data_IF_911599967307
#
_entry.id   IF_911599967307
#
_cell.length_a   1.000
_cell.length_b   1.000
_cell.length_c   1.000
_cell.angle_alpha   90.00
_cell.angle_beta   90.00
_cell.angle_gamma   90.00
#
_symmetry.space_group_name_H-M   'P 1'
#
loop_
_entity.id
_entity.type
_entity.pdbx_description
1 polymer ?
#
# COMPACT_ATOMS: atom_id res chain seq x y z
N UNK A 1 22.41 -6.67 11.79
CA UNK A 1 21.62 -5.58 10.67
C UNK A 1 20.69 -6.10 10.64
N UNK A 2 19.26 -5.46 10.10
CA UNK A 2 18.37 -5.17 10.32
C UNK A 2 17.79 -5.42 8.40
N UNK A 3 17.44 -6.57 7.86
CA UNK A 3 16.47 -6.98 6.69
C UNK A 3 15.51 -5.98 6.32
N UNK A 4 16.11 -5.32 5.12
CA UNK A 4 14.67 -4.08 4.95
C UNK A 4 14.10 -4.49 4.06
N UNK A 5 12.43 -4.30 4.04
CA UNK A 5 11.63 -5.16 2.89
C UNK A 5 10.47 -4.14 2.21
N UNK A 6 10.11 -4.63 1.61
CA UNK A 6 8.96 -4.21 0.89
C UNK A 6 7.81 -3.80 1.73
N UNK A 7 7.46 -2.10 2.47
CA UNK A 7 6.30 -1.94 3.09
C UNK A 7 5.09 -2.29 2.28
N UNK A 8 4.13 -2.77 2.33
CA UNK A 8 2.67 -2.93 1.48
C UNK A 8 1.62 -1.71 2.08
N UNK A 9 1.40 -0.98 1.42
CA UNK A 9 -0.26 -0.16 2.16
C UNK A 9 -1.11 -0.37 1.52
N UNK A 10 -2.11 -0.36 1.52
CA UNK A 10 -3.64 -0.50 0.49
C UNK A 10 -4.77 -0.87 1.33
N UNK A 11 -5.98 -0.16 0.81
CA UNK A 11 -7.06 -0.13 1.52
C UNK A 11 -7.42 -1.54 1.44
N UNK A 12 -9.09 -2.38 2.09
CA UNK A 12 -9.26 -3.30 2.02
C UNK A 12 -9.76 -3.75 1.25
N UNK A 13 -9.69 -4.85 0.77
CA UNK A 13 -10.12 -5.31 -0.57
C UNK A 13 -9.55 -4.86 -1.25
N UNK A 14 -8.41 -4.16 -1.61
CA UNK A 14 -7.59 -3.43 -3.21
C UNK A 14 -7.02 -4.85 -3.61
N UNK A 15 -6.53 -5.80 -2.96
CA UNK A 15 -6.09 -7.41 -3.29
C UNK A 15 -4.55 -7.23 -2.45
N UNK A 16 -4.25 -6.78 -1.47
CA UNK A 16 -3.14 -6.07 -0.89
C UNK A 16 -2.40 -7.58 -0.44
N UNK A 17 -3.39 -8.85 -0.15
CA UNK A 17 -2.99 -10.01 0.58
C UNK A 17 -2.34 -10.82 -0.54
N UNK A 18 -3.35 -10.86 -1.76
CA UNK A 18 -2.66 -11.51 -2.98
C UNK A 18 -1.39 -11.15 -3.43
N UNK A 19 -1.27 -9.68 -3.37
CA UNK A 19 0.10 -8.80 -4.30
C UNK A 19 1.20 -9.77 -2.70
N UNK A 20 1.05 -9.55 -1.51
CA UNK A 20 1.67 -9.75 -0.79
C UNK A 20 2.39 -11.35 -1.13
N UNK A 21 1.49 -12.05 -1.04
CA UNK A 21 1.74 -13.30 -0.85
C UNK A 21 2.55 -13.72 -2.49
N UNK A 22 2.02 -13.34 -3.51
CA UNK A 22 3.09 -12.95 -4.51
C UNK A 22 4.74 -12.67 -4.46
N UNK A 23 4.78 -11.55 -3.72
CA UNK A 23 6.13 -10.53 -3.64
C UNK A 23 7.04 -12.25 -2.26
N UNK A 24 6.51 -13.21 -1.78
CA UNK A 24 6.88 -13.74 -1.07
C UNK A 24 6.71 -15.06 -1.59
N UNK A 25 6.03 -15.09 -2.38
CA UNK A 25 6.29 -16.42 -3.29
C UNK A 25 5.60 -17.73 -2.27
N UNK A 26 4.40 -16.53 -1.51
CA UNK A 26 3.35 -17.79 -0.92
C UNK A 26 2.19 -18.06 -1.74
N UNK A 27 2.04 -19.52 -1.78
CA UNK A 27 0.63 -20.18 -2.49
C UNK A 27 -0.29 -20.79 -1.81
N UNK A 28 0.30 -20.83 -0.34
CA UNK A 28 -1.19 -20.83 0.99
C UNK A 28 -2.51 -20.42 1.13
N UNK A 29 -3.18 -20.85 1.89
CA UNK A 29 -4.84 -20.21 2.05
C UNK A 29 -4.41 -18.55 2.01
N UNK A 30 -5.44 -17.64 1.79
CA UNK A 30 -5.73 -16.15 2.13
C UNK A 30 -5.41 -15.98 3.40
N UNK A 31 -5.26 -15.11 4.35
CA UNK A 31 -5.10 -14.76 5.98
C UNK A 31 -5.48 -13.24 6.07
N UNK A 32 -6.67 -13.08 6.52
CA UNK A 32 -7.06 -11.58 7.03
C UNK A 32 -6.17 -11.25 7.98
N UNK A 33 -5.49 -10.18 8.38
CA UNK A 33 -5.40 -9.49 9.29
C UNK A 33 -5.00 -8.48 9.61
N UNK A 34 -5.46 -8.09 11.12
CA UNK A 34 -5.23 -7.07 11.73
C UNK A 34 -4.44 -5.99 12.68
N UNK A 35 -3.75 -7.30 12.72
CA UNK A 35 -1.89 -6.45 12.86
C UNK A 35 -1.21 -6.66 11.39
N UNK A 36 0.39 -5.91 11.92
CA UNK A 36 1.01 -5.57 11.18
C UNK A 36 1.91 -7.43 10.76
N UNK A 37 2.16 -8.01 9.55
CA UNK A 37 2.70 -9.29 9.12
C UNK A 37 4.26 -8.55 8.56
N UNK A 38 5.12 -9.47 9.58
CA UNK A 38 6.40 -9.27 8.67
C UNK A 38 6.60 -10.62 7.84
N UNK A 39 6.04 -10.33 6.64
CA UNK A 39 6.63 -11.71 5.48
C UNK A 39 8.52 -11.68 5.44
N UNK A 40 8.73 -12.57 4.44
CA UNK A 40 10.48 -13.18 4.02
C UNK A 40 10.54 -11.77 3.29
N UNK A 41 10.35 -11.13 2.49
CA UNK A 41 10.28 -9.87 1.39
C UNK A 41 9.53 -8.42 2.18
N UNK A 42 7.79 -8.63 2.75
CA UNK A 42 7.10 -7.70 2.82
C UNK A 42 6.59 -6.88 4.07
N UNK A 43 6.27 -6.34 4.60
CA UNK A 43 5.82 -5.76 5.75
C UNK A 43 4.23 -5.80 5.66
N UNK A 44 3.42 -6.51 5.64
CA UNK A 44 1.98 -6.11 5.58
C UNK A 44 1.59 -5.00 6.21
N UNK A 45 0.90 -4.33 6.24
CA UNK A 45 0.08 -3.20 7.06
C UNK A 45 -1.34 -3.03 6.77
N UNK A 46 -2.05 -3.65 7.94
CA UNK A 46 -3.51 -3.68 8.10
C UNK A 46 -3.94 -2.59 7.33
N UNK A 47 -4.97 -2.76 6.85
CA UNK A 47 -5.87 -1.36 5.95
C UNK A 47 -6.65 -0.29 6.92
N UNK A 48 -6.52 -0.97 8.09
CA UNK A 48 -7.34 0.12 9.51
C UNK A 48 -6.14 0.97 9.68
N UNK A 49 -4.94 0.73 9.62
CA UNK A 49 -4.32 1.94 9.79
C UNK A 49 -4.08 2.96 8.99
N UNK A 50 -4.90 2.68 7.75
CA UNK A 50 -5.02 4.18 6.61
C UNK A 50 -6.39 4.98 7.21
N UNK A 51 -7.24 4.00 7.57
CA UNK A 51 -8.86 4.40 8.67
C UNK A 51 -8.55 5.45 8.90
N UNK A 52 -7.76 5.22 10.13
CA UNK A 52 -7.11 5.92 11.13
C UNK A 52 -6.10 6.57 11.53
N UNK A 53 -6.13 8.14 11.63
CA UNK A 53 -4.61 9.11 11.38
C UNK A 53 -3.80 9.13 12.60
N UNK A 54 -4.48 8.41 13.50
CA UNK A 54 -3.77 8.19 14.66
C UNK A 54 -2.91 7.48 14.58
N UNK A 55 -3.09 6.16 13.67
CA UNK A 55 -1.87 5.39 13.24
C UNK A 55 -1.13 5.88 12.35
N UNK A 56 -0.91 7.47 11.59
CA UNK A 56 0.22 7.25 11.04
C UNK A 56 1.51 7.13 11.49
N UNK A 57 1.90 7.59 13.02
CA UNK A 57 2.49 7.86 12.81
C UNK A 57 3.48 6.03 13.49
N UNK A 58 2.48 5.45 13.46
CA UNK A 58 3.23 4.01 13.20
C UNK A 58 3.61 3.44 11.99
N UNK A 59 2.41 3.76 11.18
CA UNK A 59 3.16 3.40 9.63
C UNK A 59 4.58 4.07 9.40
N UNK A 60 4.60 5.01 10.01
CA UNK A 60 6.34 6.14 9.46
C UNK A 60 7.47 5.06 10.53
N UNK A 61 6.91 4.82 11.23
CA UNK A 61 7.87 3.80 12.34
C UNK A 61 7.85 2.40 11.68
N UNK A 62 7.19 2.10 11.25
CA UNK A 62 7.17 0.61 10.73
C UNK A 62 8.34 0.93 9.30
N UNK A 63 8.40 2.10 8.44
CA UNK A 63 8.53 2.39 7.06
C UNK A 63 10.63 2.31 7.63
N UNK A 64 10.84 2.35 8.95
CA UNK A 64 11.86 2.58 8.99
C UNK A 64 13.09 1.26 8.67
N UNK A 65 12.23 -0.33 8.77
CA UNK A 65 12.42 -0.88 8.57
C UNK A 65 12.23 -1.53 6.84
N UNK A 66 12.03 -0.52 5.79
CA UNK A 66 11.42 -0.53 4.56
C UNK A 66 12.14 -0.01 3.61
N UNK A 67 12.81 -0.45 2.29
CA UNK A 67 13.92 -0.15 1.43
C UNK A 67 12.61 0.82 0.37
N UNK A 68 11.46 0.28 0.08
CA UNK A 68 10.48 0.98 -0.24
C UNK A 68 9.08 0.46 -0.65
N UNK A 69 8.08 1.43 -0.57
CA UNK A 69 6.57 1.09 0.21
C UNK A 69 6.04 1.42 -1.33
N UNK A 70 4.93 -0.10 -1.22
CA UNK A 70 3.86 0.20 -2.74
C UNK A 70 2.76 0.44 -2.02
N UNK A 71 2.26 1.81 -2.48
CA UNK A 71 1.11 2.45 -1.95
C UNK A 71 -0.32 1.78 -2.83
N UNK A 72 -1.02 1.30 -2.14
CA UNK A 72 -2.31 0.19 -3.62
C UNK A 72 -3.47 1.09 -3.50
N UNK A 73 -3.81 1.33 -4.52
CA UNK A 73 -4.93 2.03 -5.16
C UNK A 73 -6.26 1.39 -5.65
N UNK A 74 -7.07 1.24 -5.29
CA UNK A 74 -8.21 0.05 -6.26
C UNK A 74 -9.28 1.12 -7.30
N UNK A 75 -9.09 0.30 -8.51
CA UNK A 75 -9.48 1.43 -9.95
C UNK A 75 -11.22 0.75 -10.00
N UNK A 76 -11.51 -0.51 -9.06
CA UNK A 76 -12.73 -0.48 -8.79
C UNK A 76 -13.63 0.31 -7.79
N UNK A 77 -12.94 1.18 -7.25
CA UNK A 77 -13.38 2.37 -6.42
C UNK A 77 -12.89 3.83 -6.59
N UNK A 78 -13.64 4.43 -6.37
CA UNK A 78 -13.14 5.63 -6.60
C UNK A 78 -13.23 6.71 -5.13
N UNK A 79 -13.56 6.67 -4.13
CA UNK A 79 -13.08 6.61 -2.51
C UNK A 79 -12.00 6.85 -2.51
N UNK A 80 -11.47 8.28 -1.76
CA UNK A 80 -10.12 9.20 -1.47
C UNK A 80 -9.98 7.87 -0.62
N UNK A 81 -8.42 7.22 -0.44
CA UNK A 81 -8.19 6.81 0.93
C UNK A 81 -7.37 7.31 1.61
N UNK A 82 -6.24 8.16 0.84
CA UNK A 82 -5.08 8.95 1.43
C UNK A 82 -5.31 10.01 1.65
N UNK A 83 -4.72 10.54 2.16
CA UNK A 83 -4.82 12.21 2.27
C UNK A 83 -3.75 12.70 1.56
N UNK A 84 -3.60 13.94 1.18
CA UNK A 84 -3.08 15.09 0.49
C UNK A 84 -1.63 14.33 1.48
N UNK A 85 -0.47 14.22 -0.05
CA UNK A 85 0.86 14.50 0.80
C UNK A 85 1.55 13.15 1.68
N UNK A 86 0.29 12.28 1.68
CA UNK A 86 0.46 10.99 2.83
C UNK A 86 2.26 10.14 2.24
N UNK A 87 2.47 10.35 1.01
CA UNK A 87 3.39 9.67 0.96
C UNK A 87 4.63 10.60 0.88
N UNK A 88 4.76 11.82 1.38
CA UNK A 88 5.81 12.79 1.44
C UNK A 88 6.49 12.81 2.81
N UNK A 89 5.63 11.51 3.61
CA UNK A 89 5.89 11.74 5.19
C UNK A 89 6.69 10.57 5.87
N UNK A 90 7.21 9.71 4.43
CA UNK A 90 8.01 8.59 4.32
C UNK A 90 9.51 8.97 3.93
N UNK A 91 10.33 7.91 4.68
CA UNK A 91 11.95 8.97 4.34
C UNK A 91 12.01 7.85 2.78
N UNK A 92 11.89 6.67 2.54
CA UNK A 92 11.76 5.66 1.13
C UNK A 92 11.19 5.76 0.16
N UNK A 93 11.42 5.28 -0.93
CA UNK A 93 10.23 5.55 -1.82
C UNK A 93 9.45 5.19 -2.09
N UNK A 94 8.59 5.54 -2.91
CA UNK A 94 7.42 4.98 -2.56
C UNK A 94 6.63 5.46 -4.25
N UNK A 95 6.28 3.79 -4.55
CA UNK A 95 5.66 3.58 -5.93
C UNK A 95 4.09 3.42 -5.56
N UNK A 96 3.33 4.14 -6.68
CA UNK A 96 1.76 3.90 -6.77
C UNK A 96 1.53 2.38 -7.20
N UNK A 97 0.86 1.68 -7.28
CA UNK A 97 0.32 0.55 -7.70
C UNK A 97 -1.27 0.73 -7.87
N UNK A 98 -1.75 0.90 -9.16
CA UNK A 98 -3.52 0.46 -9.24
C UNK A 98 -3.57 -0.64 -9.38
N UNK A 99 -4.66 -1.11 -8.38
CA UNK A 99 -5.13 -2.40 -8.48
C UNK A 99 -6.05 -2.49 -9.58
N UNK A 100 -7.18 -3.97 -9.98
CA UNK A 100 -8.37 -4.11 -10.28
C UNK A 100 -8.04 -3.52 -11.39
N UNK A 101 -7.35 -3.82 -12.35
CA UNK A 101 -6.82 -2.66 -13.99
C UNK A 101 -7.84 -3.25 -14.74
N UNK A 102 -8.40 -4.07 -14.89
CA UNK A 102 -8.93 -5.09 -15.80
C UNK A 102 -10.73 -4.89 -15.37
N UNK A 103 -11.08 -3.76 -13.98
CA UNK A 103 -12.18 -3.46 -13.68
C UNK A 103 -12.19 -1.84 -14.06
N UNK A 104 -13.46 -1.38 -14.18
CA UNK A 104 -14.19 0.04 -14.35
C UNK A 104 -12.48 1.05 -15.03
N UNK A 105 -12.48 0.63 -15.89
CA UNK A 105 -11.16 1.27 -16.81
C UNK A 105 -11.43 2.62 -16.89
N UNK A 106 -12.67 3.19 -16.91
CA UNK A 106 -12.78 4.38 -17.07
C UNK A 106 -12.72 5.16 -15.37
N UNK A 107 -11.80 4.52 -14.24
CA UNK A 107 -11.42 5.62 -12.76
C UNK A 107 -9.68 5.35 -13.06
N UNK A 108 -9.31 5.02 -14.12
CA UNK A 108 -7.77 5.02 -14.19
C UNK A 108 -7.37 6.72 -13.95
N UNK A 109 -8.31 7.38 -14.84
CA UNK A 109 -7.33 8.64 -14.34
C UNK A 109 -7.36 9.42 -13.03
N UNK A 110 -9.10 8.86 -12.01
CA UNK A 110 -8.93 9.19 -11.13
C UNK A 110 -8.24 8.73 -10.28
N UNK A 111 -7.46 7.43 -10.61
CA UNK A 111 -6.89 6.71 -9.66
C UNK A 111 -5.15 7.29 -9.54
N UNK A 112 -5.01 7.87 -10.67
CA UNK A 112 -3.62 8.29 -11.44
C UNK A 112 -3.61 10.32 -10.39
N UNK A 113 -4.81 10.41 -10.40
CA UNK A 113 -4.55 11.75 -9.51
C UNK A 113 -4.73 11.76 -8.42
N UNK A 114 -5.30 10.71 -7.39
CA UNK A 114 -5.41 10.24 -6.45
C UNK A 114 -4.13 9.91 -5.91
N UNK A 115 -3.13 9.49 -6.95
CA UNK A 115 -1.67 9.27 -6.42
C UNK A 115 -0.92 10.55 -6.41
N UNK A 116 -0.90 11.04 -7.72
CA UNK A 116 -0.44 12.86 -7.44
C UNK A 116 -0.47 13.52 -6.08
N UNK A 117 -1.87 13.54 -5.75
CA UNK A 117 -1.99 14.05 -4.55
C UNK A 117 -1.16 13.54 -2.92
N UNK A 118 -0.98 12.36 -3.17
CA UNK A 118 -0.37 11.66 -2.31
C UNK A 118 0.86 11.91 -1.83
N UNK A 119 1.48 12.26 -3.09
CA UNK A 119 3.04 12.43 -3.59
C UNK A 119 3.50 11.55 -4.62
N UNK A 120 3.42 10.56 -4.30
CA UNK A 120 3.50 9.68 -5.69
C UNK A 120 3.65 10.35 -7.44
N UNK A 121 5.01 9.75 -7.69
CA UNK A 121 5.11 9.93 -8.73
C UNK A 121 4.96 8.99 -10.27
N UNK A 122 4.60 9.23 -11.32
CA UNK A 122 4.32 8.13 -12.36
C UNK A 122 6.14 8.00 -12.47
N UNK A 123 5.92 6.25 -13.16
CA UNK A 123 4.79 5.55 -13.01
C UNK A 123 4.08 4.85 -11.87
N UNK A 124 3.32 4.47 -12.57
CA UNK A 124 2.41 3.64 -11.41
C UNK A 124 2.42 2.14 -11.76
#
# INVERSE_FOLDING_TARGET
>A
MRKKRIMVIGPKGCGKTTLVNSINDYDGPLRRTQDTIYGMETIDVPSAYIENAWMYKHMIALAQDAWCILLLIDQSRTAEVYSHGFARAFHCPVIGVISKCDLMPENREICERQLEKTGVRQPY
#
